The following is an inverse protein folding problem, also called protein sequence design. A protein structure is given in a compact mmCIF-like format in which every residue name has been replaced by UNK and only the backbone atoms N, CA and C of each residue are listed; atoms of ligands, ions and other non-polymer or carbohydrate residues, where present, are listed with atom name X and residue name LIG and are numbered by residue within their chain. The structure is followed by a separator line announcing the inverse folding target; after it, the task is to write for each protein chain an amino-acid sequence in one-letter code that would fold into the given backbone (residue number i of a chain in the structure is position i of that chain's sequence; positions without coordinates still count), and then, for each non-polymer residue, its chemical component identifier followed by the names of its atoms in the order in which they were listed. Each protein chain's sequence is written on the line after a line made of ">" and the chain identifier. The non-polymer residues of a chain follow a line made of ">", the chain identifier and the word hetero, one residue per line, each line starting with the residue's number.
data_IF_519928984189
#
_entry.id   IF_519928984189
#
_cell.length_a   1.000
_cell.length_b   1.000
_cell.length_c   1.000
_cell.angle_alpha   90.00
_cell.angle_beta   90.00
_cell.angle_gamma   90.00
#
_symmetry.space_group_name_H-M   'P 1'
#
loop_
_entity.id
_entity.type
_entity.pdbx_description
1 polymer ?
#
# COMPACT_ATOMS: atom_id res chain seq x y z
N UNK A 1 16.62 54.33 -11.20
CA UNK A 1 16.98 53.27 -10.52
C UNK A 1 15.30 53.15 -11.19
N UNK A 2 14.39 53.37 -11.77
CA UNK A 2 13.34 52.48 -12.67
C UNK A 2 13.79 51.61 -13.98
N UNK A 3 14.98 52.59 -14.47
CA UNK A 3 15.27 51.79 -16.26
C UNK A 3 15.79 50.20 -15.74
N UNK A 4 16.37 49.92 -14.71
CA UNK A 4 17.42 48.44 -14.64
C UNK A 4 16.10 47.59 -14.66
N UNK A 5 14.79 47.58 -13.66
CA UNK A 5 13.87 46.52 -13.61
C UNK A 5 13.09 46.62 -14.65
N UNK A 6 12.46 47.10 -15.92
CA UNK A 6 11.83 46.74 -17.05
C UNK A 6 13.25 46.17 -17.42
N UNK A 7 14.46 46.05 -17.48
CA UNK A 7 15.00 45.31 -18.39
C UNK A 7 15.17 43.73 -17.44
N UNK A 8 15.47 43.79 -16.55
CA UNK A 8 15.20 42.12 -15.18
C UNK A 8 13.83 41.40 -15.30
N UNK A 9 12.84 42.64 -16.13
CA UNK A 9 10.94 42.06 -16.05
C UNK A 9 10.89 41.23 -17.50
N UNK A 10 11.43 42.15 -18.75
CA UNK A 10 12.08 41.73 -20.05
C UNK A 10 12.47 40.48 -20.03
N UNK A 11 13.80 40.25 -19.30
CA UNK A 11 14.50 39.01 -19.36
C UNK A 11 13.65 37.81 -19.12
N UNK A 12 13.06 38.14 -17.80
CA UNK A 12 12.49 36.98 -16.85
C UNK A 12 11.26 36.51 -18.02
N UNK A 13 10.37 38.01 -18.51
CA UNK A 13 9.70 37.15 -19.56
C UNK A 13 9.87 36.25 -20.84
N UNK A 14 10.70 36.78 -21.39
CA UNK A 14 11.31 36.13 -22.12
C UNK A 14 12.08 34.64 -22.15
N UNK A 15 13.01 34.24 -20.68
CA UNK A 15 12.79 32.52 -20.49
C UNK A 15 11.87 32.05 -20.06
N UNK A 16 10.48 32.50 -19.64
CA UNK A 16 9.32 32.19 -19.25
C UNK A 16 8.43 31.73 -20.66
N UNK A 17 8.61 32.26 -21.84
CA UNK A 17 8.18 32.14 -22.63
C UNK A 17 9.13 31.31 -23.65
N UNK A 18 10.31 31.45 -23.59
CA UNK A 18 11.34 30.45 -24.45
C UNK A 18 11.28 29.09 -23.62
N UNK A 19 11.13 28.72 -22.14
CA UNK A 19 10.76 27.38 -21.66
C UNK A 19 9.42 27.02 -21.97
N UNK A 20 7.81 27.72 -22.65
CA UNK A 20 6.82 27.27 -23.07
C UNK A 20 6.74 27.03 -24.26
N UNK A 21 7.95 27.56 -25.32
CA UNK A 21 7.81 27.10 -26.59
C UNK A 21 8.57 25.78 -26.63
N UNK A 22 9.55 25.80 -25.38
CA UNK A 22 10.67 24.33 -25.79
C UNK A 22 9.85 23.32 -25.22
N UNK A 23 9.07 23.49 -24.34
CA UNK A 23 8.05 22.80 -23.79
C UNK A 23 7.12 22.07 -24.38
N UNK A 24 6.56 22.80 -25.47
CA UNK A 24 5.65 22.67 -26.47
C UNK A 24 6.00 21.93 -28.20
N UNK A 25 7.45 22.33 -28.31
CA UNK A 25 8.29 21.42 -28.90
C UNK A 25 8.49 20.29 -28.55
N UNK A 26 8.84 19.83 -27.36
CA UNK A 26 9.13 18.64 -26.56
C UNK A 26 7.16 18.07 -26.50
N UNK A 27 6.43 18.69 -26.86
CA UNK A 27 5.35 17.77 -26.75
C UNK A 27 4.40 17.44 -27.98
N UNK A 28 5.38 17.77 -28.94
CA UNK A 28 4.79 17.33 -30.63
C UNK A 28 6.04 16.51 -31.17
N UNK A 29 6.03 14.98 -30.64
CA UNK A 29 6.73 13.93 -31.43
C UNK A 29 6.15 12.92 -30.63
N UNK A 30 5.12 12.38 -30.60
CA UNK A 30 4.46 11.31 -30.29
C UNK A 30 4.00 10.54 -31.65
N UNK A 31 4.67 10.37 -32.50
CA UNK A 31 4.13 9.51 -33.80
C UNK A 31 2.95 8.32 -33.39
N UNK A 32 1.88 8.56 -33.88
CA UNK A 32 0.46 7.84 -33.82
C UNK A 32 1.09 6.69 -34.80
N UNK A 33 1.81 5.51 -34.13
CA UNK A 33 2.04 4.52 -34.72
C UNK A 33 0.73 3.71 -34.60
N UNK A 34 -0.43 3.71 -35.77
CA UNK A 34 -1.42 2.83 -35.51
C UNK A 34 -1.09 1.90 -36.62
N UNK A 35 -0.81 1.11 -35.61
CA UNK A 35 -0.41 -0.83 -36.09
C UNK A 35 -2.06 -0.92 -36.18
N UNK A 36 -2.11 -1.12 -37.41
CA UNK A 36 -3.25 -1.79 -38.25
C UNK A 36 -3.62 -2.77 -37.31
N UNK A 37 -5.12 -2.79 -37.55
CA UNK A 37 -5.79 -3.77 -36.61
C UNK A 37 -5.66 -5.59 -37.92
N UNK A 38 -4.39 -5.83 -36.86
CA UNK A 38 -4.30 -7.31 -37.41
C UNK A 38 -5.14 -7.81 -36.54
N UNK A 39 -5.64 -8.79 -37.15
CA UNK A 39 -7.22 -9.74 -36.72
C UNK A 39 -6.47 -10.50 -35.48
N UNK A 40 -6.98 -10.80 -34.46
CA UNK A 40 -7.32 -10.71 -33.25
C UNK A 40 -7.32 -12.39 -33.24
N UNK A 41 -6.29 -12.53 -33.43
CA UNK A 41 -6.20 -14.43 -32.95
C UNK A 41 -6.19 -14.30 -31.63
N UNK A 42 -7.35 -15.52 -31.43
CA UNK A 42 -8.12 -15.34 -30.29
C UNK A 42 -7.10 -15.76 -28.80
N UNK A 43 -6.77 -15.12 -27.55
CA UNK A 43 -5.94 -15.42 -26.86
C UNK A 43 -6.20 -16.94 -26.10
N UNK A 44 -4.78 -17.52 -26.38
CA UNK A 44 -4.58 -18.64 -25.74
C UNK A 44 -5.25 -19.33 -24.50
N UNK A 45 -5.58 -20.57 -24.14
CA UNK A 45 -5.87 -20.64 -22.61
C UNK A 45 -4.62 -20.58 -21.64
N UNK A 46 -3.11 -20.90 -22.41
CA UNK A 46 -1.48 -20.59 -21.49
C UNK A 46 -2.06 -19.11 -21.26
N UNK A 47 -2.01 -18.18 -22.20
CA UNK A 47 -2.36 -16.41 -21.97
C UNK A 47 -3.35 -16.09 -20.89
N UNK A 48 -4.32 -16.53 -20.79
CA UNK A 48 -5.62 -16.25 -20.37
C UNK A 48 -5.33 -16.59 -18.48
N UNK A 49 -5.03 -17.65 -18.59
CA UNK A 49 -4.47 -18.67 -16.95
C UNK A 49 -3.21 -17.41 -16.42
N UNK A 50 -2.65 -17.36 -17.52
CA UNK A 50 -0.71 -16.10 -16.91
C UNK A 50 -1.87 -14.76 -16.31
N UNK A 51 -2.41 -14.16 -17.51
CA UNK A 51 -3.28 -13.37 -16.61
C UNK A 51 -4.18 -13.02 -15.68
N UNK A 52 -4.79 -14.01 -15.15
CA UNK A 52 -5.71 -14.94 -14.07
C UNK A 52 -4.77 -14.40 -12.79
N UNK A 53 -3.43 -15.54 -12.74
CA UNK A 53 -2.25 -15.49 -11.95
C UNK A 53 -1.98 -13.79 -11.57
N UNK A 54 -1.27 -12.90 -13.17
CA UNK A 54 -1.50 -11.73 -12.81
C UNK A 54 -2.46 -10.47 -12.15
N UNK A 55 -3.67 -10.94 -12.50
CA UNK A 55 -4.89 -9.65 -11.56
C UNK A 55 -4.70 -10.30 -10.61
N UNK A 56 -4.68 -11.42 -10.08
CA UNK A 56 -4.13 -12.02 -8.59
C UNK A 56 -3.34 -11.09 -7.99
N UNK A 57 -2.54 -11.32 -8.54
CA UNK A 57 -0.92 -10.59 -8.00
C UNK A 57 -0.87 -9.00 -8.26
N UNK A 58 -1.85 -8.51 -8.66
CA UNK A 58 -2.05 -7.18 -8.85
C UNK A 58 -3.35 -6.76 -8.06
N UNK A 59 -3.68 -7.58 -7.14
CA UNK A 59 -5.10 -7.21 -6.05
C UNK A 59 -6.01 -6.54 -6.84
N UNK A 60 -6.33 -7.20 -7.97
CA UNK A 60 -7.42 -6.26 -8.81
C UNK A 60 -8.62 -6.21 -8.34
N UNK A 61 -8.75 -7.38 -7.82
CA UNK A 61 -10.15 -7.36 -7.11
C UNK A 61 -10.69 -7.23 -5.93
N UNK A 62 -9.77 -6.77 -4.82
CA UNK A 62 -10.13 -5.99 -3.85
C UNK A 62 -10.23 -4.70 -3.90
N UNK A 63 -9.22 -4.34 -4.73
CA UNK A 63 -9.72 -2.49 -5.17
C UNK A 63 -11.29 -2.52 -6.02
N UNK A 64 -11.74 -3.54 -6.97
CA UNK A 64 -11.91 -3.46 -8.08
C UNK A 64 -13.28 -4.01 -7.55
N UNK A 65 -14.17 -4.28 -6.28
CA UNK A 65 -15.13 -4.83 -5.76
C UNK A 65 -15.66 -3.97 -5.00
N UNK A 66 -16.98 -3.05 -5.11
CA UNK A 66 -17.46 -2.90 -3.81
C UNK A 66 -17.94 -3.84 -2.62
N UNK A 67 -18.22 -3.30 -1.48
CA UNK A 67 -18.46 -4.59 -0.51
C UNK A 67 -19.93 -4.72 -0.57
N UNK A 68 -20.39 -6.27 -0.89
CA UNK A 68 -21.55 -6.59 -1.04
C UNK A 68 -22.05 -6.38 -3.01
N UNK A 69 -20.72 -6.01 -3.69
CA UNK A 69 -20.81 -5.67 -5.36
C UNK A 69 -20.46 -6.99 -6.10
N UNK A 70 -20.88 -7.00 -7.22
CA UNK A 70 -20.34 -8.14 -8.17
C UNK A 70 -18.73 -8.10 -8.92
N UNK A 71 -18.34 -8.87 -8.33
CA UNK A 71 -16.65 -8.97 -8.53
C UNK A 71 -16.39 -8.51 -9.44
N UNK A 72 -14.97 -7.37 -9.67
CA UNK A 72 -14.44 -6.51 -10.91
C UNK A 72 -15.57 -5.38 -11.11
N UNK A 73 -16.39 -5.17 -11.18
CA UNK A 73 -17.46 -4.40 -11.13
C UNK A 73 -17.19 -3.15 -10.73
N UNK A 74 -15.98 -2.59 -10.20
CA UNK A 74 -15.86 -1.40 -10.12
C UNK A 74 -16.57 -0.66 -8.32
N UNK A 75 -16.43 0.68 -8.22
CA UNK A 75 -17.15 1.33 -7.56
C UNK A 75 -16.89 1.01 -5.58
N UNK A 76 -16.01 0.33 -5.72
CA UNK A 76 -15.08 0.46 -3.96
C UNK A 76 -14.37 2.18 -3.84
N UNK A 77 -15.12 2.53 -2.39
CA UNK A 77 -14.79 3.97 -1.96
C UNK A 77 -12.78 4.09 -1.97
N UNK A 78 -12.23 4.36 -2.30
CA UNK A 78 -10.55 4.24 -2.00
C UNK A 78 -10.85 5.98 -1.18
N UNK A 79 -10.69 6.01 0.53
CA UNK A 79 -10.39 6.97 0.89
C UNK A 79 -9.01 7.72 0.44
N UNK A 80 -8.90 9.09 0.49
CA UNK A 80 -7.78 9.85 0.37
C UNK A 80 -7.28 10.65 1.57
N UNK A 81 -6.18 11.46 2.07
CA UNK A 81 -6.35 12.91 2.58
C UNK A 81 -6.93 13.95 1.55
N UNK A 82 -7.50 13.72 0.07
CA UNK A 82 -8.08 14.55 -0.82
C UNK A 82 -9.41 15.00 -1.16
N UNK A 83 -10.04 13.80 -0.54
CA UNK A 83 -10.99 12.72 -0.83
C UNK A 83 -10.98 11.79 -1.09
N UNK A 84 -12.47 11.41 -1.81
CA UNK A 84 -12.71 9.92 -2.33
C UNK A 84 -12.71 9.46 -3.51
N UNK A 85 -12.15 8.35 -4.30
CA UNK A 85 -11.88 8.34 -5.51
C UNK A 85 -12.72 6.61 -5.78
N UNK A 86 -13.60 6.49 -6.83
CA UNK A 86 -14.01 5.40 -7.00
C UNK A 86 -13.56 4.77 -7.74
N UNK A 87 -13.39 2.83 -7.70
CA UNK A 87 -12.58 2.18 -8.80
C UNK A 87 -13.80 1.86 -9.86
N UNK A 88 -12.62 1.74 -10.97
CA UNK A 88 -13.44 1.41 -12.46
C UNK A 88 -14.33 0.25 -12.42
N UNK A 89 -15.21 -0.20 -13.15
CA UNK A 89 -15.58 -1.45 -13.90
C UNK A 89 -14.52 -2.25 -14.72
N UNK A 90 -13.82 -3.21 -14.14
CA UNK A 90 -13.07 -3.83 -15.03
C UNK A 90 -13.57 -5.19 -16.24
N UNK A 91 -15.17 -5.37 -15.18
CA UNK A 91 -15.64 -6.21 -16.32
C UNK A 91 -15.71 -5.99 -18.28
N UNK A 92 -16.12 -6.91 -19.28
CA UNK A 92 -15.80 -6.41 -20.43
C UNK A 92 -17.62 -6.21 -20.93
N UNK A 93 -17.99 -5.05 -19.69
CA UNK A 93 -19.07 -4.52 -20.08
C UNK A 93 -18.94 -3.49 -20.89
N UNK A 94 -19.64 -3.08 -22.28
CA UNK A 94 -19.39 -2.01 -22.78
C UNK A 94 -19.70 -1.03 -22.98
N UNK A 95 -20.60 -0.39 -22.21
CA UNK A 95 -20.63 0.76 -21.77
C UNK A 95 -20.13 1.00 -20.21
N UNK A 96 -20.10 0.69 -19.42
CA UNK A 96 -19.47 1.07 -18.27
C UNK A 96 -17.97 0.29 -17.88
N UNK A 97 -17.57 -1.03 -18.43
CA UNK A 97 -16.50 -1.77 -18.21
C UNK A 97 -15.19 -1.50 -19.25
N UNK A 98 -14.75 -2.43 -19.15
CA UNK A 98 -13.38 -2.56 -20.51
C UNK A 98 -13.94 -2.78 -22.13
N UNK A 99 -15.48 -3.01 -22.13
CA UNK A 99 -16.12 -3.72 -22.88
C UNK A 99 -15.36 -3.41 -24.53
N UNK A 100 -15.29 -1.60 -24.52
CA UNK A 100 -14.81 -1.37 -25.66
C UNK A 100 -12.95 -0.83 -25.79
N UNK A 101 -12.59 -1.01 -24.50
CA UNK A 101 -11.39 -0.93 -24.43
C UNK A 101 -10.37 -1.70 -25.66
N UNK A 102 -9.64 -1.25 -26.24
CA UNK A 102 -8.12 -2.04 -26.62
C UNK A 102 -7.04 -2.56 -25.67
N UNK A 103 -6.21 -3.55 -26.13
CA UNK A 103 -5.21 -3.41 -25.39
C UNK A 103 -4.09 -2.39 -25.35
N UNK A 104 -4.34 -1.38 -25.47
CA UNK A 104 -3.67 -0.03 -26.02
C UNK A 104 -3.75 0.81 -25.06
N UNK A 105 -4.98 0.48 -24.70
CA UNK A 105 -6.05 1.60 -23.77
C UNK A 105 -5.65 1.00 -22.44
N UNK A 106 -6.02 -0.06 -22.38
CA UNK A 106 -5.36 -1.01 -20.85
C UNK A 106 -4.11 -0.71 -20.93
N UNK A 107 -3.26 -1.11 -21.46
CA UNK A 107 -1.38 -0.88 -21.41
C UNK A 107 -1.17 1.15 -20.56
N UNK A 108 -1.89 1.85 -21.61
CA UNK A 108 -1.54 3.16 -21.30
C UNK A 108 -1.97 3.66 -19.97
N UNK A 109 -3.33 3.14 -19.73
CA UNK A 109 -3.94 2.93 -17.96
C UNK A 109 -3.02 2.43 -17.50
N UNK A 110 -2.64 1.56 -17.55
CA UNK A 110 -1.64 0.65 -16.67
C UNK A 110 -0.14 1.49 -16.43
N UNK A 111 0.29 1.53 -17.59
CA UNK A 111 1.89 2.45 -17.81
C UNK A 111 1.80 3.61 -17.43
N UNK A 112 1.06 4.61 -18.19
CA UNK A 112 1.18 6.00 -18.43
C UNK A 112 -0.10 6.75 -17.28
N UNK A 113 -1.03 5.86 -16.67
CA UNK A 113 -2.19 6.42 -16.01
C UNK A 113 -3.18 7.59 -16.75
N UNK A 114 -3.25 6.61 -17.91
CA UNK A 114 -4.09 7.65 -18.73
C UNK A 114 -5.16 6.61 -19.66
N UNK A 115 -6.71 7.31 -19.09
CA UNK A 115 -8.03 6.31 -19.24
C UNK A 115 -8.30 6.70 -20.77
N UNK A 116 -9.12 5.72 -21.31
CA UNK A 116 -9.38 5.58 -22.67
C UNK A 116 -9.53 7.05 -23.67
N UNK A 117 -10.47 8.16 -22.97
CA UNK A 117 -10.50 8.71 -23.30
C UNK A 117 -9.30 9.84 -23.29
N UNK A 118 -8.11 9.67 -23.02
CA UNK A 118 -6.72 10.49 -22.68
C UNK A 118 -6.76 10.91 -21.75
N UNK A 119 -7.74 10.99 -20.39
CA UNK A 119 -7.56 11.81 -19.11
C UNK A 119 -6.73 11.12 -18.39
N UNK A 120 -6.19 12.15 -17.52
CA UNK A 120 -4.90 11.59 -16.57
C UNK A 120 -5.76 10.93 -15.17
N UNK A 121 -5.39 9.95 -15.32
CA UNK A 121 -5.67 9.10 -13.89
C UNK A 121 -4.90 9.40 -12.60
N UNK A 122 -6.00 9.79 -11.43
CA UNK A 122 -5.20 10.19 -9.98
C UNK A 122 -4.10 8.88 -10.13
N UNK A 123 -3.57 9.11 -9.22
CA UNK A 123 -1.92 8.17 -8.47
C UNK A 123 -2.54 6.80 -7.49
N UNK A 124 -3.87 7.33 -6.84
CA UNK A 124 -4.53 6.30 -6.30
C UNK A 124 -4.63 5.27 -7.45
N UNK A 125 -4.72 4.87 -8.62
CA UNK A 125 -4.70 3.78 -9.61
C UNK A 125 -3.25 3.48 -9.32
N UNK A 126 -2.83 2.83 -8.57
CA UNK A 126 -0.77 2.20 -9.00
C UNK A 126 -0.44 2.59 -9.87
N UNK A 127 -0.45 3.27 -11.35
CA UNK A 127 0.57 3.29 -12.34
C UNK A 127 1.88 3.45 -12.01
N UNK A 128 2.15 4.78 -11.06
CA UNK A 128 3.50 4.58 -10.77
C UNK A 128 4.66 3.51 -10.36
N UNK A 129 3.70 2.18 -9.77
CA UNK A 129 4.15 1.20 -9.88
C UNK A 129 3.81 0.08 -11.03
N UNK A 130 2.63 0.13 -11.59
CA UNK A 130 2.58 -0.80 -13.04
C UNK A 130 2.90 -0.20 -13.54
N UNK A 131 3.68 1.01 -14.10
CA UNK A 131 4.58 0.91 -14.95
C UNK A 131 5.72 0.14 -15.36
N UNK A 132 6.18 -0.71 -14.66
CA UNK A 132 6.88 -2.17 -14.15
C UNK A 132 6.54 -2.95 -15.19
N UNK A 133 5.39 -3.35 -15.48
CA UNK A 133 5.14 -4.58 -15.94
C UNK A 133 5.15 -4.45 -16.93
N UNK A 134 5.73 -5.87 -17.52
CA UNK A 134 5.85 -6.20 -19.22
C UNK A 134 4.69 -6.31 -19.84
N UNK A 135 4.92 -5.46 -21.47
CA UNK A 135 3.76 -5.27 -21.96
C UNK A 135 2.98 -6.82 -22.30
N UNK A 136 3.69 -8.12 -22.24
CA UNK A 136 3.02 -9.08 -22.70
C UNK A 136 2.50 -9.52 -21.06
N UNK A 137 2.83 -9.08 -20.49
CA UNK A 137 1.82 -9.62 -19.02
C UNK A 137 0.25 -8.87 -18.79
N UNK A 138 0.83 -7.15 -19.41
CA UNK A 138 -0.38 -6.16 -19.34
C UNK A 138 -1.55 -7.27 -20.49
N UNK A 139 -1.14 -7.29 -21.70
CA UNK A 139 -1.83 -8.38 -22.71
C UNK A 139 -2.61 -9.39 -22.44
N UNK A 140 -1.82 -10.43 -21.31
CA UNK A 140 -2.08 -11.50 -20.52
C UNK A 140 -3.31 -11.17 -19.43
N UNK A 141 -3.03 -10.21 -18.56
CA UNK A 141 -4.20 -9.80 -17.83
C UNK A 141 -5.50 -9.19 -18.42
N UNK A 142 -5.37 -8.18 -19.39
CA UNK A 142 -6.36 -7.67 -20.38
C UNK A 142 -7.63 -9.01 -20.84
N UNK A 143 -6.40 -9.73 -21.79
CA UNK A 143 -7.36 -11.32 -21.94
C UNK A 143 -7.87 -12.02 -21.28
N UNK A 144 -7.51 -12.27 -20.08
CA UNK A 144 -8.36 -12.52 -18.93
C UNK A 144 -9.62 -11.62 -18.52
N UNK A 145 -9.39 -10.26 -18.21
CA UNK A 145 -10.22 -9.33 -17.90
C UNK A 145 -11.47 -9.56 -18.59
N UNK A 146 -11.36 -10.13 -19.78
CA UNK A 146 -12.46 -9.99 -21.23
C UNK A 146 -12.93 -11.36 -21.19
N UNK A 147 -12.47 -12.56 -20.29
CA UNK A 147 -13.56 -13.76 -20.28
C UNK A 147 -14.46 -13.63 -18.66
N UNK A 148 -14.36 -11.96 -18.20
CA UNK A 148 -15.30 -12.31 -17.19
C UNK A 148 -16.99 -12.03 -17.41
N UNK A 149 -17.62 -12.38 -16.40
CA UNK A 149 -19.32 -12.04 -17.15
C UNK A 149 -19.19 -10.44 -16.49
N UNK A 150 -19.77 -9.99 -17.91
CA UNK A 150 -20.38 -8.55 -17.81
C UNK A 150 -21.32 -8.04 -17.22
N UNK A 151 -20.28 -6.84 -15.79
CA UNK A 151 -21.66 -6.33 -15.30
C UNK A 151 -22.03 -4.94 -15.80
N UNK A 152 -23.14 -4.20 -15.70
CA UNK A 152 -23.75 -2.69 -15.83
C UNK A 152 -23.07 -2.35 -14.65
N UNK A 153 -22.39 -1.11 -14.48
CA UNK A 153 -22.01 -0.86 -13.48
C UNK A 153 -21.34 0.46 -13.80
N UNK A 154 -21.98 1.52 -13.87
CA UNK A 154 -21.64 2.87 -13.84
C UNK A 154 -20.38 3.40 -12.56
N UNK A 155 -19.51 3.57 -12.96
CA UNK A 155 -18.62 4.13 -11.62
C UNK A 155 -19.13 5.37 -11.39
N UNK A 156 -18.83 5.59 -9.89
CA UNK A 156 -19.30 7.12 -9.67
C UNK A 156 -18.19 7.93 -9.76
N UNK A 157 -18.35 9.17 -9.87
CA UNK A 157 -17.47 10.16 -10.08
C UNK A 157 -16.37 10.56 -8.80
N UNK A 158 -14.92 10.81 -8.91
CA UNK A 158 -14.56 11.23 -7.64
C UNK A 158 -14.90 12.21 -6.95
N UNK A 159 -14.78 12.53 -5.65
CA UNK A 159 -15.70 13.36 -4.20
C UNK A 159 -14.21 13.84 -4.08
N UNK A 160 -13.51 14.83 -5.32
CA UNK A 160 -12.24 15.63 -4.46
C UNK A 160 -12.57 16.98 -4.27
N UNK A 161 -11.35 17.40 -3.48
CA UNK A 161 -11.91 19.02 -2.77
C UNK A 161 -10.90 19.99 -3.75
N UNK A 162 -11.40 21.19 -4.13
CA UNK A 162 -9.91 21.63 -4.69
C UNK A 162 -9.19 21.76 -3.61
N UNK A 163 -7.64 22.23 -4.09
CA UNK A 163 -7.60 22.14 -5.43
C UNK A 163 -7.10 20.64 -6.35
N UNK A 164 -7.67 19.56 -5.71
CA UNK A 164 -7.50 18.07 -5.94
C UNK A 164 -8.15 17.92 -7.22
N UNK A 165 -9.27 18.73 -7.01
CA UNK A 165 -10.53 18.34 -8.16
C UNK A 165 -10.00 18.85 -9.43
N UNK A 166 -9.14 19.95 -9.50
CA UNK A 166 -8.45 19.94 -11.08
C UNK A 166 -7.51 19.57 -11.52
N UNK A 167 -7.76 18.57 -12.91
CA UNK A 167 -7.21 16.69 -13.01
C UNK A 167 -6.27 17.82 -13.73
N UNK A 168 -5.93 19.20 -14.14
CA UNK A 168 -4.67 19.60 -15.12
C UNK A 168 -3.28 19.75 -13.95
N UNK A 169 -3.77 19.47 -12.59
CA UNK A 169 -2.62 19.79 -11.83
C UNK A 169 -1.10 18.58 -11.83
N UNK A 170 -2.23 17.14 -12.06
CA UNK A 170 -2.00 15.88 -12.52
C UNK A 170 -0.78 16.54 -13.05
N UNK A 171 -0.67 17.36 -14.09
CA UNK A 171 0.88 17.24 -15.55
C UNK A 171 1.92 17.34 -14.84
N UNK A 172 1.72 18.62 -13.54
CA UNK A 172 3.12 19.15 -12.88
C UNK A 172 3.43 18.09 -11.79
N UNK A 173 2.46 17.29 -11.23
CA UNK A 173 2.50 16.06 -10.72
C UNK A 173 3.52 15.40 -10.66
N UNK A 174 3.02 14.66 -12.18
CA UNK A 174 3.76 13.88 -12.80
C UNK A 174 5.25 14.01 -13.30
N UNK A 175 5.54 15.34 -13.71
CA UNK A 175 6.72 15.91 -13.93
C UNK A 175 8.04 15.88 -13.20
N UNK A 176 7.00 15.72 -11.45
CA UNK A 176 8.12 15.69 -10.61
C UNK A 176 7.75 14.20 -9.79
N UNK A 177 7.08 13.53 -10.20
CA UNK A 177 6.97 12.19 -9.32
C UNK A 177 6.64 11.21 -10.04
N UNK A 178 6.45 10.64 -11.17
CA UNK A 178 6.23 9.55 -12.27
C UNK A 178 7.74 9.50 -13.21
N UNK A 179 7.99 8.49 -13.06
CA UNK A 179 8.80 7.80 -13.79
C UNK A 179 8.54 6.74 -14.21
N UNK A 180 7.88 6.64 -15.44
CA UNK A 180 7.79 5.57 -16.41
C UNK A 180 8.76 4.92 -17.18
N UNK A 181 8.75 3.46 -16.91
CA UNK A 181 9.38 2.47 -18.04
C UNK A 181 9.11 1.20 -17.28
N UNK A 182 9.35 0.29 -18.04
CA UNK A 182 9.18 -1.40 -18.10
C UNK A 182 10.18 -1.65 -16.75
N UNK A 183 10.41 -2.79 -16.17
CA UNK A 183 11.62 -3.47 -14.95
C UNK A 183 12.74 -3.54 -15.93
N UNK A 184 13.51 -2.85 -15.62
CA UNK A 184 14.70 -3.66 -16.28
C UNK A 184 15.57 -4.67 -15.44
N UNK A 185 16.18 -6.09 -15.43
CA UNK A 185 16.69 -6.77 -14.89
C UNK A 185 18.45 -6.32 -14.74
N UNK A 186 18.65 -5.98 -13.36
CA UNK A 186 20.04 -5.99 -13.23
C UNK A 186 20.70 -6.98 -13.03
N UNK A 187 21.52 -7.03 -14.27
CA UNK A 187 22.92 -8.10 -14.17
C UNK A 187 23.18 -8.63 -13.37
N UNK A 188 23.70 -7.59 -12.31
CA UNK A 188 24.64 -8.04 -11.08
C UNK A 188 23.66 -9.13 -9.99
N UNK A 189 22.94 -9.65 -10.15
CA UNK A 189 21.35 -9.61 -9.43
C UNK A 189 20.66 -11.30 -10.05
N UNK A 190 20.42 -12.29 -9.21
CA UNK A 190 20.21 -13.67 -9.63
C UNK A 190 18.61 -13.55 -10.30
N UNK A 191 18.46 -14.31 -11.20
CA UNK A 191 17.06 -14.44 -11.63
C UNK A 191 15.84 -14.10 -10.97
N UNK A 192 16.33 -14.92 -9.73
CA UNK A 192 15.35 -15.14 -8.29
C UNK A 192 15.58 -13.96 -8.19
N UNK A 193 16.07 -12.66 -7.69
CA UNK A 193 16.25 -11.64 -6.97
C UNK A 193 15.62 -10.52 -8.09
N UNK A 194 16.10 -10.43 -9.28
CA UNK A 194 14.99 -9.74 -10.15
C UNK A 194 13.56 -10.43 -10.52
N UNK A 195 13.17 -11.43 -10.28
CA UNK A 195 11.68 -11.96 -10.00
C UNK A 195 11.32 -11.47 -9.02
N UNK A 196 11.74 -11.41 -7.74
CA UNK A 196 11.12 -10.51 -6.39
C UNK A 196 10.94 -9.19 -7.12
N UNK A 197 11.96 -8.60 -7.44
CA UNK A 197 12.04 -7.16 -7.44
C UNK A 197 10.91 -7.02 -8.41
N UNK A 198 10.75 -7.53 -9.58
CA UNK A 198 9.79 -6.86 -10.54
C UNK A 198 8.18 -7.58 -10.20
N UNK A 199 7.86 -8.34 -8.94
CA UNK A 199 6.59 -8.70 -8.51
C UNK A 199 6.58 -7.64 -7.48
N UNK A 200 7.27 -6.91 -6.51
CA UNK A 200 7.12 -5.87 -5.21
C UNK A 200 7.20 -4.73 -5.84
N UNK A 201 8.02 -4.37 -7.27
CA UNK A 201 8.05 -2.82 -7.44
C UNK A 201 6.70 -2.99 -8.78
N UNK A 202 5.73 -3.97 -9.36
CA UNK A 202 5.14 -3.83 -9.88
C UNK A 202 4.07 -4.24 -9.37
N UNK A 203 3.40 -5.25 -9.53
CA UNK A 203 1.92 -5.84 -9.46
C UNK A 203 1.84 -5.98 -8.09
N UNK A 204 2.79 -6.33 -7.31
CA UNK A 204 2.44 -6.16 -5.99
C UNK A 204 2.61 -4.94 -5.09
N UNK A 205 2.93 -3.87 -6.00
CA UNK A 205 3.16 -2.37 -6.02
C UNK A 205 3.21 -2.13 -4.09
N UNK A 206 4.10 -2.60 -3.38
CA UNK A 206 4.63 -2.49 -2.02
C UNK A 206 5.12 -1.29 -1.65
N UNK A 207 5.54 -0.41 -2.34
CA UNK A 207 5.85 0.77 -1.84
C UNK A 207 4.36 1.93 -1.98
N UNK A 208 3.29 1.47 -2.51
CA UNK A 208 2.08 1.99 -2.45
C UNK A 208 1.57 2.38 -1.09
N UNK A 209 2.46 1.47 0.41
CA UNK A 209 1.12 1.10 0.94
C UNK A 209 3.12 1.75 2.21
N UNK A 210 3.88 0.77 1.78
CA UNK A 210 5.01 0.38 2.83
C UNK A 210 6.56 1.91 2.42
N UNK A 211 6.29 3.21 1.90
CA UNK A 211 7.15 4.08 1.77
C UNK A 211 6.22 5.51 1.89
N UNK A 212 6.65 6.57 2.87
CA UNK A 212 6.33 7.49 3.42
C UNK A 212 5.49 8.60 2.32
N UNK A 213 4.50 9.23 2.77
CA UNK A 213 4.38 9.94 1.17
C UNK A 213 4.21 11.86 1.75
N UNK A 214 4.82 12.49 1.04
CA UNK A 214 5.04 13.61 1.15
C UNK A 214 3.27 15.02 1.10
N UNK A 215 3.19 15.99 1.63
CA UNK A 215 1.98 16.45 1.16
C UNK A 215 1.17 16.32 0.33
N UNK A 216 1.70 16.35 -0.74
CA UNK A 216 0.94 15.77 -2.38
C UNK A 216 0.65 14.66 -2.60
N UNK A 217 1.02 13.27 -1.82
CA UNK A 217 0.45 11.92 -1.95
C UNK A 217 1.63 11.35 -2.51
N UNK A 218 2.52 11.97 -2.79
CA UNK A 218 3.80 11.35 -3.78
C UNK A 218 4.65 11.10 -2.87
N UNK A 219 5.20 9.70 -3.07
CA UNK A 219 6.34 8.96 -2.55
C UNK A 219 7.60 9.47 -2.09
N UNK A 220 8.18 9.21 -0.93
CA UNK A 220 9.11 10.44 -0.78
C UNK A 220 10.76 9.58 -1.18
N UNK A 221 11.16 10.30 -1.91
CA UNK A 221 12.48 10.11 -2.35
C UNK A 221 13.05 9.48 -1.34
N UNK A 222 14.48 8.53 -1.70
CA UNK A 222 15.23 7.70 -0.75
C UNK A 222 14.50 6.54 0.42
N UNK A 223 13.22 6.78 0.51
CA UNK A 223 12.51 6.07 1.71
C UNK A 223 11.52 4.94 1.31
N UNK A 224 11.72 4.56 -0.33
CA UNK A 224 11.39 3.22 -0.54
C UNK A 224 11.30 2.13 0.74
N UNK A 225 10.00 2.12 0.70
CA UNK A 225 9.81 0.45 1.53
C UNK A 225 10.58 0.54 2.98
N UNK A 226 10.40 2.17 3.37
CA UNK A 226 10.90 2.59 4.72
C UNK A 226 9.58 2.54 5.78
N UNK A 227 8.52 2.21 5.54
CA UNK A 227 7.44 2.41 6.15
C UNK A 227 6.58 3.28 6.04
N UNK A 228 5.32 3.50 6.21
CA UNK A 228 4.64 4.61 5.99
C UNK A 228 3.30 4.64 6.48
N UNK A 229 2.14 5.68 7.01
CA UNK A 229 1.07 5.24 7.76
C UNK A 229 0.32 5.69 6.09
N UNK A 230 -1.07 5.09 6.42
CA UNK A 230 -2.37 4.91 5.58
C UNK A 230 -2.89 5.37 6.74
N UNK A 231 -3.27 6.95 6.81
CA UNK A 231 -4.13 7.53 7.69
C UNK A 231 -5.66 7.58 7.62
N UNK A 232 -6.11 7.68 6.29
CA UNK A 232 -7.37 7.14 6.07
C UNK A 232 -8.07 6.01 6.54
N UNK A 233 -7.13 5.19 6.54
CA UNK A 233 -7.27 3.23 7.27
C UNK A 233 -6.94 3.26 8.61
N UNK A 234 -6.22 4.18 9.15
CA UNK A 234 -5.56 4.48 10.67
C UNK A 234 -4.53 3.40 10.86
N UNK A 235 -3.55 2.98 9.82
CA UNK A 235 -2.83 1.87 9.32
C UNK A 235 -1.78 2.17 9.34
N UNK A 236 -0.59 1.57 10.15
CA UNK A 236 0.44 1.98 9.76
C UNK A 236 1.43 0.57 8.95
N UNK A 237 1.88 0.86 7.64
CA UNK A 237 2.94 -0.17 7.11
C UNK A 237 4.02 -0.07 6.98
N UNK A 238 4.45 -0.75 7.96
CA UNK A 238 5.86 -1.22 8.41
C UNK A 238 6.95 -1.17 7.65
N UNK A 239 8.05 -0.89 8.15
CA UNK A 239 9.39 -1.06 7.45
C UNK A 239 9.87 -2.47 6.59
N UNK A 240 10.27 -2.32 5.40
CA UNK A 240 10.23 -3.93 4.59
C UNK A 240 11.88 -4.32 4.76
N UNK A 241 12.98 -3.54 5.41
CA UNK A 241 14.24 -3.80 5.54
C UNK A 241 14.28 -4.76 6.04
N UNK A 242 15.01 -5.72 6.04
CA UNK A 242 15.45 -6.91 7.07
C UNK A 242 16.91 -6.65 8.06
N UNK A 243 17.65 -5.24 8.10
CA UNK A 243 18.26 -5.19 8.46
C UNK A 243 17.86 -4.86 10.55
N UNK A 244 18.94 -4.62 10.97
CA UNK A 244 18.70 -4.42 12.66
C UNK A 244 17.64 -3.53 13.37
N UNK A 245 17.80 -2.73 12.42
CA UNK A 245 16.66 -1.91 12.52
C UNK A 245 15.17 -1.57 11.90
N UNK A 246 15.37 -2.42 10.81
CA UNK A 246 14.44 -2.63 9.78
C UNK A 246 13.02 -3.56 10.36
N UNK A 247 12.39 -3.54 9.99
CA UNK A 247 10.55 -4.24 10.25
C UNK A 247 10.47 -5.54 10.44
N UNK A 248 12.03 -5.57 9.27
CA UNK A 248 12.15 -7.21 9.05
C UNK A 248 13.16 -8.15 9.86
N UNK A 249 13.81 -6.99 10.64
CA UNK A 249 15.01 -7.74 11.55
C UNK A 249 15.15 -9.15 12.38
N UNK A 250 15.86 -9.69 11.86
CA UNK A 250 15.73 -11.43 12.92
C UNK A 250 14.38 -11.94 12.00
N UNK A 251 14.07 -11.82 10.91
CA UNK A 251 13.12 -12.47 10.26
C UNK A 251 13.94 -13.34 8.92
N UNK A 252 13.80 -14.80 9.31
CA UNK A 252 13.77 -15.45 7.76
C UNK A 252 13.09 -15.49 6.87
N UNK A 253 13.66 -16.08 5.65
CA UNK A 253 13.18 -16.17 4.09
C UNK A 253 11.74 -16.90 4.62
N UNK A 254 11.73 -17.68 5.25
CA UNK A 254 10.89 -18.91 5.56
C UNK A 254 9.74 -17.92 6.30
N UNK A 255 9.47 -17.16 7.15
CA UNK A 255 8.84 -16.38 8.15
C UNK A 255 8.08 -15.16 7.00
N UNK A 256 8.65 -14.51 6.15
CA UNK A 256 8.53 -13.86 5.33
C UNK A 256 7.36 -14.39 4.21
N UNK A 257 7.63 -15.28 3.69
CA UNK A 257 6.93 -16.32 2.86
C UNK A 257 5.75 -16.80 2.98
N UNK A 258 5.73 -17.30 4.86
CA UNK A 258 4.91 -17.47 5.33
C UNK A 258 3.66 -16.27 5.67
N UNK A 259 4.01 -15.64 5.87
CA UNK A 259 3.03 -14.46 6.00
C UNK A 259 2.44 -14.02 4.41
N UNK A 260 3.35 -13.66 3.80
CA UNK A 260 2.80 -13.46 2.13
C UNK A 260 1.47 -14.59 1.98
N UNK A 261 2.05 -16.02 2.53
CA UNK A 261 1.63 -16.70 1.57
C UNK A 261 -0.08 -17.34 2.48
N UNK A 262 0.22 -16.86 3.72
CA UNK A 262 -1.16 -17.61 4.52
C UNK A 262 -1.21 -16.45 5.97
N UNK A 263 -1.17 -15.14 5.76
CA UNK A 263 -1.21 -14.09 6.74
C UNK A 263 -0.15 -14.61 8.10
N UNK A 264 0.55 -15.16 8.32
CA UNK A 264 0.68 -16.22 9.71
C UNK A 264 2.31 -16.28 9.39
N UNK A 265 3.30 -15.96 10.36
CA UNK A 265 4.74 -16.42 9.69
C UNK A 265 4.62 -16.25 11.98
N UNK A 266 5.94 -17.03 12.33
CA UNK A 266 6.55 -17.48 13.92
C UNK A 266 6.80 -15.98 14.51
N UNK A 267 6.66 -14.58 13.07
CA UNK A 267 7.42 -13.57 13.80
C UNK A 267 6.25 -12.47 13.78
N UNK A 268 5.11 -12.59 12.99
CA UNK A 268 3.56 -11.65 13.33
C UNK A 268 2.68 -12.64 12.21
N UNK A 269 1.89 -11.66 12.36
CA UNK A 269 0.24 -11.65 11.83
C UNK A 269 0.50 -10.52 11.04
N UNK A 270 -0.46 -10.87 9.85
CA UNK A 270 -0.96 -9.72 8.97
C UNK A 270 -2.55 -9.38 9.72
N UNK A 271 -2.68 -7.91 10.02
CA UNK A 271 -4.07 -7.37 10.21
C UNK A 271 -4.05 -6.31 9.63
N UNK A 272 -5.58 -5.90 9.80
CA UNK A 272 -6.18 -4.65 8.50
C UNK A 272 -5.88 -5.06 7.19
N UNK A 273 -5.57 -4.07 6.46
CA UNK A 273 -5.43 -3.80 5.26
C UNK A 273 -3.99 -4.44 4.51
N UNK A 274 -3.49 -5.38 5.40
CA UNK A 274 -2.18 -6.56 4.72
C UNK A 274 -2.88 -7.69 4.99
N UNK A 275 -3.99 -7.86 6.03
CA UNK A 275 -4.58 -9.43 5.52
C UNK A 275 -5.30 -9.24 4.50
N UNK A 276 -6.55 -8.04 4.19
CA UNK A 276 -7.08 -7.82 2.84
C UNK A 276 -6.19 -7.80 1.45
N UNK A 277 -4.90 -7.72 1.61
CA UNK A 277 -3.75 -7.99 0.33
C UNK A 277 -3.52 -9.62 0.01
N UNK A 278 -3.30 -10.56 1.88
CA UNK A 278 -3.14 -11.68 1.70
C UNK A 278 -4.03 -12.38 1.50
N UNK A 279 -5.18 -11.89 1.63
CA UNK A 279 -6.48 -12.81 1.41
C UNK A 279 -7.00 -12.75 0.13
N UNK A 280 -6.99 -11.26 -1.05
CA UNK A 280 -7.71 -11.27 -2.36
C UNK A 280 -6.57 -11.54 -3.01
N UNK A 281 -5.26 -11.69 -2.95
CA UNK A 281 -3.93 -11.59 -3.47
C UNK A 281 -2.98 -12.63 -3.40
N UNK A 282 -1.82 -12.62 -2.41
CA UNK A 282 -1.05 -12.70 -2.10
C UNK A 282 -0.70 -14.41 -1.97
N UNK A 283 -1.79 -14.69 -1.30
CA UNK A 283 -2.06 -16.48 -1.03
C UNK A 283 -2.07 -17.06 -2.13
N UNK A 284 -2.39 -16.39 -3.47
CA UNK A 284 -2.55 -17.67 -4.46
C UNK A 284 -1.29 -17.22 -5.51
N UNK A 285 -0.23 -16.87 -4.93
CA UNK A 285 1.05 -17.17 -5.48
C UNK A 285 1.75 -18.04 -5.50
N UNK A 286 2.73 -18.57 -6.68
CA UNK A 286 3.68 -19.79 -6.53
C UNK A 286 4.50 -19.58 -5.47
N UNK A 287 4.93 -20.52 -5.05
CA UNK A 287 5.80 -20.73 -3.81
C UNK A 287 7.15 -19.94 -4.01
N UNK A 288 7.57 -20.30 -5.33
CA UNK A 288 8.62 -19.50 -6.34
C UNK A 288 8.34 -18.19 -6.33
N UNK A 289 7.68 -17.42 -6.15
CA UNK A 289 7.31 -16.30 -6.78
C UNK A 289 7.15 -15.64 -5.41
N UNK A 290 6.82 -16.20 -4.07
CA UNK A 290 6.58 -15.53 -2.91
C UNK A 290 7.91 -15.96 -2.38
N UNK A 291 9.04 -16.87 -2.88
CA UNK A 291 10.89 -17.11 -2.39
C UNK A 291 11.41 -16.11 -2.80
N UNK A 292 11.10 -15.42 -4.45
CA UNK A 292 11.52 -14.37 -5.37
C UNK A 292 11.68 -13.37 -4.92
N UNK A 293 10.25 -13.20 -4.08
CA UNK A 293 9.72 -11.73 -2.75
C UNK A 293 10.69 -11.38 -1.62
N UNK A 294 10.68 -12.45 -1.30
CA UNK A 294 11.84 -12.60 0.30
C UNK A 294 12.94 -12.46 -0.26
N UNK A 295 13.44 -13.17 -1.05
CA UNK A 295 14.82 -12.87 -1.20
C UNK A 295 14.94 -10.96 -1.76
N UNK A 296 14.46 -10.64 -2.42
CA UNK A 296 14.26 -9.39 -2.82
C UNK A 296 14.12 -8.05 -1.67
N UNK A 297 13.37 -8.85 -1.14
CA UNK A 297 12.88 -7.61 0.31
C UNK A 297 14.27 -7.78 1.29
N UNK A 298 14.50 -8.58 1.50
CA UNK A 298 15.47 -9.33 2.55
C UNK A 298 16.80 -8.47 1.96
N UNK A 299 17.49 -8.33 0.66
CA UNK A 299 18.65 -7.49 0.30
C UNK A 299 18.27 -6.02 -0.11
N UNK A 300 16.93 -5.40 0.92
CA UNK A 300 17.03 -4.24 1.32
C UNK A 300 18.00 -3.27 1.59
N UNK A 301 18.37 -2.24 1.57
CA UNK A 301 19.51 -1.99 2.08
C UNK A 301 19.26 -1.11 3.03
N UNK A 302 20.44 -1.16 4.25
CA UNK A 302 20.80 -0.62 5.81
C UNK A 302 19.68 0.69 5.75
N UNK A 303 19.12 0.73 6.96
CA UNK A 303 18.42 2.41 7.39
C UNK A 303 19.90 3.36 7.38
N UNK A 304 20.33 4.46 7.61
CA UNK A 304 21.15 4.90 8.09
C UNK A 304 20.72 5.73 9.50
N UNK A 305 21.60 5.14 10.65
CA UNK A 305 20.83 5.25 11.77
C UNK A 305 19.90 6.72 12.08
N UNK A 306 20.85 8.13 11.42
CA UNK A 306 19.76 9.32 11.20
C UNK A 306 18.27 9.37 11.03
N UNK A 307 18.13 8.44 10.05
CA UNK A 307 16.55 8.61 9.61
C UNK A 307 15.64 7.43 10.84
N UNK A 308 16.16 7.04 11.90
CA UNK A 308 15.37 6.34 12.39
C UNK A 308 14.93 7.62 14.03
N UNK A 309 15.95 8.62 14.31
CA UNK A 309 15.49 9.71 14.81
C UNK A 309 14.74 10.68 14.51
N UNK A 310 14.24 10.65 13.27
CA UNK A 310 13.61 11.88 13.14
C UNK A 310 11.85 11.53 12.72
N UNK A 311 11.40 10.65 13.85
CA UNK A 311 10.25 10.32 13.91
C UNK A 311 9.82 10.53 15.54
N UNK A 312 10.35 11.05 15.95
CA UNK A 312 9.97 11.64 17.45
C UNK A 312 9.33 12.72 17.18
N UNK A 313 8.45 13.47 17.14
CA UNK A 313 7.40 14.46 17.47
C UNK A 313 6.24 13.37 18.28
N UNK A 314 6.21 12.03 19.01
CA UNK A 314 5.38 11.28 19.77
C UNK A 314 5.46 12.30 21.12
N UNK A 315 4.40 12.58 21.58
CA UNK A 315 3.53 13.41 22.77
C UNK A 315 4.38 12.53 23.98
N UNK A 316 5.25 12.90 24.69
CA UNK A 316 6.34 12.72 25.76
C UNK A 316 5.15 13.35 27.26
N UNK A 317 4.77 12.01 27.34
CA UNK A 317 3.49 11.64 28.58
C UNK A 317 4.73 12.20 29.75
N UNK A 318 4.33 13.05 30.80
CA UNK A 318 5.10 13.17 32.19
C UNK A 318 6.11 11.26 32.67
N UNK A 319 6.46 11.44 33.03
CA UNK A 319 7.48 10.39 33.69
C UNK A 319 6.38 9.42 34.77
N UNK A 320 5.84 10.23 35.49
CA UNK A 320 4.99 9.78 36.66
C UNK A 320 3.72 9.72 36.22
N UNK A 321 3.05 10.05 35.04
CA UNK A 321 1.95 9.97 34.59
C UNK A 321 1.83 8.29 33.36
N UNK A 322 3.27 8.92 32.80
CA UNK A 322 3.97 7.14 32.12
C UNK A 322 3.81 5.92 33.07
N UNK A 323 3.76 6.41 33.87
CA UNK A 323 4.39 5.22 35.68
C UNK A 323 2.88 4.74 35.95
N UNK A 324 2.43 5.69 36.33
CA UNK A 324 0.68 4.70 36.42
C UNK A 324 -0.29 4.45 35.45
N UNK A 325 0.18 4.97 34.13
CA UNK A 325 -0.35 4.65 33.11
C UNK A 325 -0.36 3.08 32.86
N UNK A 326 1.30 2.98 32.87
CA UNK A 326 1.92 1.19 32.44
C UNK A 326 1.16 0.23 33.60
N UNK A 327 1.37 0.95 35.18
CA UNK A 327 0.95 0.37 35.80
C UNK A 327 -0.67 -0.55 36.17
N UNK A 328 -1.80 0.64 35.96
CA UNK A 328 -2.84 0.57 34.94
C UNK A 328 -3.09 -0.86 34.57
N UNK A 329 -2.38 -0.26 32.99
CA UNK A 329 -2.08 -1.28 31.81
C UNK A 329 -1.99 -2.85 32.36
N UNK A 330 -0.90 -3.22 33.59
CA UNK A 330 -0.83 -4.35 33.81
C UNK A 330 -1.57 -5.08 34.29
N UNK A 331 -2.91 -4.36 35.20
CA UNK A 331 -3.87 -5.07 35.65
C UNK A 331 -4.92 -5.31 34.58
N UNK A 332 -5.07 -4.49 33.38
CA UNK A 332 -5.72 -4.84 32.26
C UNK A 332 -5.83 -5.76 31.23
N UNK A 333 -3.85 -5.80 31.17
CA UNK A 333 -3.42 -7.39 31.09
C UNK A 333 -3.95 -8.49 31.29
N UNK A 334 -3.67 -8.35 32.53
CA UNK A 334 -3.88 -9.51 33.31
C UNK A 334 -4.73 -10.16 33.41
N UNK A 335 -6.20 -8.99 32.97
CA UNK A 335 -7.36 -9.40 33.13
C UNK A 335 -8.12 -10.52 31.91
N UNK A 336 -7.79 -9.22 30.92
CA UNK A 336 -8.62 -9.28 29.59
C UNK A 336 -7.45 -9.86 28.53
N UNK A 337 -6.08 -9.98 28.47
CA UNK A 337 -4.97 -10.22 27.40
C UNK A 337 -4.66 -11.21 27.88
N UNK A 338 -3.61 -11.75 28.92
CA UNK A 338 -3.17 -13.04 29.47
C UNK A 338 -3.44 -13.81 29.38
N UNK A 339 -4.96 -14.40 28.80
CA UNK A 339 -4.98 -15.89 28.55
C UNK A 339 -4.77 -16.54 27.49
N UNK A 340 -5.01 -15.56 26.23
CA UNK A 340 -4.50 -15.71 24.80
C UNK A 340 -3.02 -15.16 24.50
N UNK A 341 -2.34 -14.09 25.19
CA UNK A 341 -0.98 -13.76 25.11
C UNK A 341 -0.24 -14.20 25.73
N UNK A 342 -0.16 -15.30 26.80
CA UNK A 342 0.22 -15.56 28.06
C UNK A 342 0.95 -13.94 29.20
N UNK A 343 1.77 -15.02 30.12
CA UNK A 343 2.23 -13.73 31.43
C UNK A 343 3.36 -12.98 30.53
N UNK A 344 3.85 -13.74 30.18
CA UNK A 344 5.49 -13.24 29.87
C UNK A 344 4.87 -12.74 28.12
N UNK A 345 3.83 -12.66 27.31
CA UNK A 345 3.62 -11.76 25.87
C UNK A 345 4.37 -12.78 24.95
N UNK A 346 4.46 -13.92 25.26
CA UNK A 346 5.21 -14.55 24.04
C UNK A 346 4.48 -15.52 22.78
N UNK A 347 3.13 -15.15 23.86
CA UNK A 347 1.30 -15.96 23.23
C UNK A 347 1.18 -17.25 23.10
N UNK A 348 1.35 -18.24 21.80
CA UNK A 348 1.28 -19.41 21.54
C UNK A 348 1.24 -19.62 20.64
N UNK A 349 2.51 -19.95 19.87
CA UNK A 349 2.90 -20.51 18.73
C UNK A 349 2.21 -20.71 17.80
N UNK A 350 2.09 -20.27 15.95
CA UNK A 350 0.78 -20.23 15.39
C UNK A 350 -0.57 -20.15 15.62
N UNK A 351 -0.90 -19.33 16.65
CA UNK A 351 -2.04 -19.61 17.45
C UNK A 351 -2.33 -18.16 17.67
N UNK A 352 -1.45 -17.42 18.52
CA UNK A 352 -1.62 -16.51 19.48
C UNK A 352 0.02 -15.11 19.02
N UNK A 353 -0.31 -14.08 18.14
CA UNK A 353 1.31 -13.86 17.98
C UNK A 353 1.88 -13.28 19.28
N UNK A 354 3.23 -13.69 19.03
CA UNK A 354 3.88 -12.98 20.15
C UNK A 354 3.76 -11.46 20.29
N UNK A 355 3.36 -10.85 21.51
CA UNK A 355 3.91 -9.14 21.79
C UNK A 355 4.58 -9.31 22.33
N UNK A 356 5.88 -10.01 22.92
CA UNK A 356 7.34 -9.86 23.26
C UNK A 356 8.34 -9.32 22.30
N UNK A 357 9.31 -8.55 22.21
CA UNK A 357 9.95 -8.38 20.76
C UNK A 357 9.07 -8.24 19.15
N UNK A 358 8.28 -8.23 19.71
CA UNK A 358 7.32 -7.94 18.17
C UNK A 358 7.94 -6.67 17.88
N UNK A 359 8.19 -6.08 16.30
CA UNK A 359 8.51 -5.18 15.52
C UNK A 359 7.39 -4.33 15.91
N UNK A 360 6.07 -4.33 15.29
CA UNK A 360 4.33 -3.52 15.36
C UNK A 360 4.69 -2.53 16.71
N UNK A 361 4.81 -3.72 17.90
CA UNK A 361 4.36 -3.55 18.67
C UNK A 361 6.15 -2.55 19.15
N UNK A 362 7.15 -2.78 18.83
CA UNK A 362 8.18 -1.51 19.14
C UNK A 362 8.50 -0.26 18.20
N UNK A 363 7.35 -0.09 17.02
CA UNK A 363 7.57 0.29 16.32
C UNK A 363 6.77 1.94 17.15
N UNK A 364 7.69 2.65 16.01
CA UNK A 364 8.04 4.34 16.72
C UNK A 364 6.60 5.06 17.15
N UNK A 365 5.81 4.96 15.49
CA UNK A 365 3.89 4.77 15.78
C UNK A 365 3.12 3.50 16.67
N UNK A 366 2.72 3.59 17.05
CA UNK A 366 1.53 2.98 18.16
C UNK A 366 0.46 2.72 17.34
N UNK A 367 -0.13 3.31 16.47
CA UNK A 367 -1.26 3.46 16.14
C UNK A 367 -1.95 1.41 15.55
N UNK A 368 -0.79 0.65 15.36
CA UNK A 368 -1.20 -0.27 15.10
C UNK A 368 -1.41 -1.53 16.16
N UNK A 369 -0.32 -1.24 17.06
CA UNK A 369 -1.14 -1.95 18.48
C UNK A 369 -2.54 -1.31 19.31
N UNK A 370 -2.52 0.24 18.89
CA UNK A 370 -4.03 0.74 19.57
C UNK A 370 -4.80 0.10 18.51
N UNK A 371 -5.20 0.38 17.44
CA UNK A 371 -6.17 -0.24 16.25
C UNK A 371 -6.36 -1.45 16.67
N UNK A 372 -5.28 -2.38 16.78
CA UNK A 372 -5.58 -3.87 17.35
C UNK A 372 -6.46 -3.97 18.40
N UNK A 373 -6.07 -3.48 19.26
CA UNK A 373 -6.86 -3.17 20.69
C UNK A 373 -8.32 -2.77 20.75
N UNK A 374 -8.70 -1.98 19.84
CA UNK A 374 -9.87 -0.98 19.41
C UNK A 374 -10.33 -2.45 18.71
N UNK A 375 -9.80 -2.31 17.62
CA UNK A 375 -11.37 -3.12 16.65
C UNK A 375 -10.55 -5.04 16.14
N UNK A 376 -9.91 -5.31 17.49
CA UNK A 376 -9.79 -6.49 17.55
C UNK A 376 -8.62 -6.55 16.29
N UNK A 377 -8.41 -8.56 16.38
CA UNK A 377 -6.97 -9.18 15.66
C UNK A 377 -7.67 -9.58 14.76
N UNK A 378 -8.08 -9.73 13.51
CA UNK A 378 -8.95 -10.45 12.42
C UNK A 378 -7.75 -10.98 11.12
N UNK A 379 -7.17 -12.51 11.26
CA UNK A 379 -6.37 -12.69 10.40
C UNK A 379 -6.72 -13.22 9.09
N UNK A 380 -6.32 -12.86 8.10
CA UNK A 380 -6.75 -13.37 6.54
C UNK A 380 -7.63 -14.94 6.78
N UNK A 381 -8.81 -14.86 5.96
CA UNK A 381 -9.02 -16.08 5.23
C UNK A 381 -8.73 -16.27 4.47
N UNK A 382 -7.50 -17.92 4.20
CA UNK A 382 -6.90 -17.98 3.56
C UNK A 382 -7.18 -19.70 3.29
N UNK A 383 -6.85 -19.87 1.82
CA UNK A 383 -6.92 -21.93 1.77
C UNK A 383 -6.07 -22.05 2.70
N UNK A 384 -5.39 -22.45 2.96
CA UNK A 384 -4.75 -23.17 4.40
C UNK A 384 -5.37 -22.98 5.79
N UNK A 385 -6.12 -20.95 5.96
CA UNK A 385 -6.39 -21.28 6.76
C UNK A 385 -8.05 -20.70 6.87
N UNK A 386 -8.93 -21.32 6.53
CA UNK A 386 -9.80 -20.90 6.28
C UNK A 386 -11.13 -20.14 7.36
N UNK A 387 -10.67 -20.38 8.62
CA UNK A 387 -11.22 -20.42 10.01
C UNK A 387 -9.81 -19.99 11.02
N UNK A 388 -10.02 -18.46 10.75
CA UNK A 388 -8.44 -18.04 11.88
C UNK A 388 -8.78 -17.49 13.03
N UNK A 389 -8.03 -17.97 13.73
CA UNK A 389 -8.45 -16.97 15.08
C UNK A 389 -8.51 -15.79 15.11
N UNK A 390 -9.52 -14.89 16.26
CA UNK A 390 -9.47 -13.41 16.25
C UNK A 390 -9.58 -13.21 17.72
N UNK A 391 -8.25 -12.03 18.06
CA UNK A 391 -8.50 -11.45 19.17
C UNK A 391 -9.83 -10.23 19.03
N UNK A 392 -10.51 -10.46 20.63
CA UNK A 392 -11.65 -9.63 19.99
C UNK A 392 -11.43 -8.11 20.45
N UNK A 393 -12.51 -7.26 19.81
CA UNK A 393 -12.87 -5.87 19.82
C UNK A 393 -13.22 -5.33 21.07
N UNK A 394 -11.96 -4.13 21.66
CA UNK A 394 -12.15 -3.66 23.16
C UNK A 394 -12.63 -1.98 23.13
N UNK A 395 -12.91 -1.86 21.85
CA UNK A 395 -13.77 -0.55 21.55
C UNK A 395 -14.44 0.22 22.56
N UNK A 396 -15.71 -0.93 22.53
CA UNK A 396 -16.59 -0.71 23.52
C UNK A 396 -16.49 -0.98 25.04
N UNK A 397 -15.57 -1.72 25.50
CA UNK A 397 -15.74 -1.98 26.53
C UNK A 397 -14.37 -1.19 27.49
N UNK A 398 -12.86 -1.06 26.89
CA UNK A 398 -12.42 0.29 27.06
C UNK A 398 -12.53 1.71 26.79
N UNK A 399 -12.21 2.48 28.13
CA UNK A 399 -11.96 4.42 27.57
C UNK A 399 -10.41 4.21 26.68
N UNK A 400 -10.45 5.30 26.14
CA UNK A 400 -8.89 5.70 25.86
C UNK A 400 -8.38 5.68 26.90
N UNK A 401 -8.51 6.00 27.92
CA UNK A 401 -7.27 5.97 29.03
C UNK A 401 -6.82 4.43 29.37
N UNK A 402 -7.81 3.59 29.05
CA UNK A 402 -7.54 2.19 29.18
C UNK A 402 -6.90 1.51 28.10
N UNK A 403 -7.43 1.95 27.29
CA UNK A 403 -6.51 1.55 25.61
C UNK A 403 -5.22 2.09 25.70
N UNK A 404 -4.92 3.51 26.21
CA UNK A 404 -3.74 4.03 26.46
C UNK A 404 -2.57 3.27 27.42
N UNK A 405 -3.47 2.80 28.30
CA UNK A 405 -3.09 2.04 29.30
C UNK A 405 -2.54 0.97 29.19
N UNK A 406 -3.53 -0.33 28.77
CA UNK A 406 -2.78 -1.48 28.11
C UNK A 406 -1.79 -1.61 27.13
N UNK A 407 -1.67 -1.10 26.06
CA UNK A 407 -1.03 -0.26 24.86
C UNK A 407 0.60 -0.21 25.42
N UNK A 408 0.37 1.10 27.12
CA UNK A 408 1.60 1.41 27.04
C UNK A 408 2.05 0.54 27.66
N UNK A 409 1.71 -0.89 28.04
CA UNK A 409 2.45 -1.84 29.26
C UNK A 409 2.66 -2.69 28.11
N UNK A 410 2.30 -3.24 27.32
CA UNK A 410 2.63 -4.29 25.95
C UNK A 410 3.90 -3.65 25.73
N UNK A 411 4.20 -2.29 25.11
CA UNK A 411 5.51 -1.64 25.20
C UNK A 411 6.31 -1.52 25.58
N UNK A 412 6.33 -1.22 26.64
CA UNK A 412 6.76 -1.30 27.82
C UNK A 412 7.76 -2.63 28.56
N UNK A 413 6.86 -3.99 28.47
CA UNK A 413 7.03 -5.08 28.66
C UNK A 413 7.98 -6.02 28.16
N UNK A 414 8.54 -6.74 28.55
CA UNK A 414 8.85 -7.94 28.04
C UNK A 414 10.51 -7.64 27.38
N UNK A 415 11.28 -6.34 27.73
CA UNK A 415 12.03 -6.08 26.85
C UNK A 415 11.60 -5.20 25.63
N UNK A 416 10.45 -4.75 25.87
CA UNK A 416 9.84 -3.94 23.88
C UNK A 416 10.47 -2.44 23.98
N UNK A 417 10.35 -1.64 25.31
CA UNK A 417 11.49 -0.64 25.25
C UNK A 417 10.70 0.34 24.56
N UNK A 418 9.06 0.75 24.22
CA UNK A 418 9.04 1.57 23.41
C UNK A 418 8.17 2.81 24.21
N UNK A 419 8.01 3.98 23.90
CA UNK A 419 7.60 4.89 23.88
C UNK A 419 5.73 4.49 24.46
N UNK A 420 5.75 5.12 25.52
CA UNK A 420 4.00 5.14 26.07
C UNK A 420 3.42 5.92 24.90
N UNK A 421 1.74 5.52 25.21
CA UNK A 421 0.90 5.87 24.23
C UNK A 421 -0.30 6.88 25.29
N UNK A 422 -0.14 8.23 24.98
CA UNK A 422 -1.54 8.58 25.06
C UNK A 422 -2.65 8.88 25.21
N UNK A 423 -3.86 9.11 26.27
CA UNK A 423 -5.35 8.50 25.67
C UNK A 423 -5.75 9.41 24.71
N UNK A 424 -4.92 10.91 24.46
CA UNK A 424 -5.66 11.92 23.46
C UNK A 424 -5.28 10.73 21.56
N UNK A 425 -3.92 10.34 22.18
CA UNK A 425 -3.75 9.82 20.89
C UNK A 425 -4.77 8.68 20.56
N UNK A 426 -5.04 7.71 21.56
CA UNK A 426 -6.22 6.69 21.41
C UNK A 426 -7.43 7.48 20.87
N UNK A 427 -8.03 8.69 21.25
CA UNK A 427 -9.21 8.79 20.80
C UNK A 427 -9.04 9.58 19.36
N UNK A 428 -8.22 10.41 18.83
CA UNK A 428 -8.02 10.55 17.36
C UNK A 428 -7.88 8.71 16.60
N UNK A 429 -7.09 7.72 16.78
CA UNK A 429 -6.98 6.84 16.65
C UNK A 429 -8.84 5.63 16.47
N UNK A 430 -9.52 5.80 17.46
CA UNK A 430 -10.74 6.00 17.51
C UNK A 430 -11.87 6.46 16.71
N UNK A 431 -11.58 7.80 16.68
CA UNK A 431 -12.19 8.62 15.60
C UNK A 431 -11.85 8.29 13.79
N UNK A 432 -10.90 7.34 13.82
CA UNK A 432 -10.97 7.24 12.30
C UNK A 432 -12.03 5.87 11.60
N UNK A 433 -12.88 6.26 11.01
CA UNK A 433 -13.98 5.14 10.62
C UNK A 433 -13.01 4.04 10.49
N UNK A 434 -13.87 2.95 9.70
CA UNK A 434 -13.39 1.23 9.80
C UNK A 434 -14.64 1.42 8.30
N UNK A 435 -13.39 0.83 7.27
CA UNK A 435 -13.90 1.08 5.67
C UNK A 435 -13.75 -0.16 5.06
#
# INVERSE_FOLDING_TARGET
>A
MIVRWKRYAALGMALVLTAVVLGAATASGEKDSSHGRTGHEAASAVQIARGKYLVRAGDCIACHTAPGGQPFAGNRMIPTPFGVIYTANLTPDKATGLGDWSVDDFWRAMHLGRGRDGRLLYPAFPYPSYTKIRRADVEAMYAYLRTLKPVHSRTNPPELSFPYSWRRLLLGWRALYFDAGEYVANPKRTAQWNRGAYLVQGLGHCSACHTPRNALGARKSGQALRGGMIPEQGWYAPDLAADAHGGLAGWSEQDIVDLLKTGRSRKGTAYGPMAEVVQNSLQYLRNSDLHAMAVYLRSLPSRRAEDSAMSSDAEQLPAKTATALVARGRVIYRRDCSACHQKDGRGVANVYPPLAGNSVVRAANPVNPVRAVLLGGFEPTTAMYPRPYSMPPYAQRLSDRDVAAVVSYIRQAWGNAAAPVSPSMVGEYRSIPIH
#
